data_IF_752108011815
#
_entry.id   IF_752108011815
#
_cell.length_a   1.000
_cell.length_b   1.000
_cell.length_c   1.000
_cell.angle_alpha   90.00
_cell.angle_beta   90.00
_cell.angle_gamma   90.00
#
_symmetry.space_group_name_H-M   'P 1'
#
loop_
_entity.id
_entity.type
_entity.pdbx_description
1 polymer ?
#
# COMPACT_ATOMS: atom_id res chain seq x y z
N UNK A 1 7.18 -83.62 18.16
CA UNK A 1 5.83 -82.72 17.13
C UNK A 1 5.05 -81.75 17.38
N UNK A 2 5.91 -80.62 18.39
CA UNK A 2 4.45 -79.81 18.81
C UNK A 2 5.06 -78.37 18.76
N UNK A 3 5.86 -77.90 17.84
CA UNK A 3 6.31 -76.80 17.28
C UNK A 3 5.80 -75.97 16.01
N UNK A 4 5.47 -77.13 14.87
CA UNK A 4 5.22 -76.52 13.90
C UNK A 4 3.34 -76.21 13.14
N UNK A 5 2.96 -76.34 14.40
CA UNK A 5 1.14 -75.96 14.36
C UNK A 5 0.44 -74.57 15.14
N UNK A 6 2.01 -74.32 15.50
CA UNK A 6 1.24 -72.96 16.43
C UNK A 6 2.17 -71.83 15.34
N UNK A 7 3.08 -72.02 14.27
CA UNK A 7 3.24 -70.90 13.52
C UNK A 7 2.23 -71.02 12.26
N UNK A 8 1.75 -71.83 11.88
CA UNK A 8 1.12 -71.96 11.01
C UNK A 8 -0.94 -71.45 11.41
N UNK A 9 -0.95 -71.11 12.48
CA UNK A 9 -2.14 -70.71 12.88
C UNK A 9 -2.04 -69.20 13.05
N UNK A 10 -1.07 -68.90 13.54
CA UNK A 10 -0.52 -67.21 13.82
C UNK A 10 -0.22 -66.58 12.49
N UNK A 11 0.30 -67.00 11.24
CA UNK A 11 0.30 -66.77 9.58
C UNK A 11 -1.18 -66.54 9.36
N UNK A 12 -2.31 -67.22 9.31
CA UNK A 12 -3.33 -66.95 9.13
C UNK A 12 -4.10 -65.96 10.20
N UNK A 13 -3.88 -66.03 10.89
CA UNK A 13 -4.87 -64.46 11.54
C UNK A 13 -3.88 -63.40 11.23
N UNK A 14 -2.84 -63.14 11.36
CA UNK A 14 -2.40 -62.10 10.98
C UNK A 14 -2.54 -61.62 9.40
N UNK A 15 -2.47 -62.45 8.36
CA UNK A 15 -2.97 -62.30 7.10
C UNK A 15 -4.24 -61.62 6.91
N UNK A 16 -5.27 -62.62 7.59
CA UNK A 16 -6.48 -62.04 8.21
C UNK A 16 -6.68 -60.44 8.90
N UNK A 17 -5.53 -59.65 9.35
CA UNK A 17 -5.67 -58.53 9.96
C UNK A 17 -5.13 -58.20 8.92
N UNK A 18 -4.05 -58.08 8.24
CA UNK A 18 -3.41 -57.40 7.14
C UNK A 18 -4.74 -57.34 6.36
N UNK A 19 -5.62 -58.37 5.74
CA UNK A 19 -6.21 -58.42 4.90
C UNK A 19 -7.66 -57.00 5.02
N UNK A 20 -7.69 -57.34 6.61
CA UNK A 20 -9.17 -56.21 7.22
C UNK A 20 -8.51 -55.08 7.44
N UNK A 21 -7.20 -54.79 8.11
CA UNK A 21 -6.85 -53.38 7.99
C UNK A 21 -6.80 -52.87 7.22
N UNK A 22 -6.70 -53.62 5.64
CA UNK A 22 -6.29 -52.64 4.17
C UNK A 22 -7.53 -52.88 3.33
N UNK A 23 -8.84 -53.16 4.57
CA UNK A 23 -10.10 -53.02 3.77
C UNK A 23 -10.70 -52.03 4.61
N UNK A 24 -9.95 -51.32 5.22
CA UNK A 24 -10.93 -49.84 6.35
C UNK A 24 -9.50 -49.27 7.04
N UNK A 25 -9.65 -47.57 6.41
CA UNK A 25 -10.49 -46.85 5.25
C UNK A 25 -9.66 -45.61 5.25
N UNK A 26 -9.28 -45.04 4.01
CA UNK A 26 -9.07 -43.62 3.54
C UNK A 26 -10.45 -43.67 3.27
N UNK A 27 -11.61 -44.14 3.45
CA UNK A 27 -13.24 -44.39 2.84
C UNK A 27 -14.12 -43.04 2.72
N UNK A 28 -13.66 -42.17 4.11
CA UNK A 28 -14.60 -41.24 4.11
C UNK A 28 -14.38 -39.80 3.01
N UNK A 29 -12.81 -39.67 2.66
CA UNK A 29 -12.60 -38.29 2.12
C UNK A 29 -12.80 -39.10 0.76
N UNK A 30 -12.00 -40.23 0.21
CA UNK A 30 -12.28 -40.56 -0.78
C UNK A 30 -13.56 -40.77 -1.55
N UNK A 31 -14.69 -41.55 -1.03
CA UNK A 31 -16.06 -41.43 -1.44
C UNK A 31 -16.81 -39.92 -1.43
N UNK A 32 -16.03 -38.81 -0.79
CA UNK A 32 -16.67 -37.60 -0.89
C UNK A 32 -16.50 -37.32 -2.46
N UNK A 33 -14.94 -37.84 -2.73
CA UNK A 33 -14.56 -37.12 -4.57
C UNK A 33 -15.41 -38.12 -5.51
N UNK A 34 -15.53 -39.35 -4.92
CA UNK A 34 -15.64 -40.20 -6.13
C UNK A 34 -17.16 -39.94 -6.54
N UNK A 35 -18.45 -39.27 -5.52
CA UNK A 35 -19.52 -39.39 -5.81
C UNK A 35 -20.04 -38.01 -7.22
N UNK A 36 -20.31 -38.74 -8.18
CA UNK A 36 -20.43 -37.58 -9.63
C UNK A 36 -21.66 -37.01 -8.92
N UNK A 37 -22.58 -37.15 -8.04
CA UNK A 37 -23.81 -36.03 -7.42
C UNK A 37 -23.37 -35.11 -6.75
N UNK A 38 -22.34 -35.52 -5.82
CA UNK A 38 -21.58 -34.42 -5.10
C UNK A 38 -20.71 -33.27 -5.40
N UNK A 39 -19.93 -34.13 -6.44
CA UNK A 39 -19.16 -32.94 -7.11
C UNK A 39 -20.27 -32.22 -8.21
N UNK A 40 -20.88 -32.59 -8.11
CA UNK A 40 -21.94 -31.73 -9.25
C UNK A 40 -22.68 -30.64 -8.80
N UNK A 41 -23.02 -31.19 -7.57
CA UNK A 41 -23.85 -30.16 -6.33
C UNK A 41 -22.84 -29.22 -5.99
N UNK A 42 -21.56 -29.56 -5.67
CA UNK A 42 -20.56 -28.55 -5.18
C UNK A 42 -20.22 -27.68 -6.18
N UNK A 43 -20.08 -28.02 -7.70
CA UNK A 43 -19.86 -27.18 -8.66
C UNK A 43 -20.99 -25.96 -8.79
N UNK A 44 -22.30 -26.48 -8.71
CA UNK A 44 -23.08 -25.62 -8.88
C UNK A 44 -23.38 -24.79 -7.15
N UNK A 45 -22.97 -25.19 -6.08
CA UNK A 45 -22.61 -24.27 -5.35
C UNK A 45 -21.85 -23.33 -5.30
N UNK A 46 -20.58 -23.47 -5.85
CA UNK A 46 -19.43 -22.88 -6.04
C UNK A 46 -20.18 -21.71 -7.11
N UNK A 47 -20.24 -22.65 -8.22
CA UNK A 47 -21.02 -21.60 -9.63
C UNK A 47 -21.74 -19.99 -8.95
N UNK A 48 -22.73 -20.79 -8.05
CA UNK A 48 -23.75 -19.61 -7.80
C UNK A 48 -23.26 -18.39 -6.32
N UNK A 49 -22.29 -19.33 -5.53
CA UNK A 49 -21.37 -18.30 -4.98
C UNK A 49 -19.99 -17.50 -5.82
N UNK A 50 -19.83 -17.66 -7.10
CA UNK A 50 -19.15 -16.75 -7.93
C UNK A 50 -20.06 -15.76 -8.49
N UNK A 51 -21.38 -16.14 -8.75
CA UNK A 51 -22.11 -15.40 -9.30
C UNK A 51 -22.91 -14.24 -8.28
N UNK A 52 -22.69 -14.43 -7.00
CA UNK A 52 -23.08 -13.81 -6.25
C UNK A 52 -22.02 -12.52 -5.82
N UNK A 53 -20.73 -13.61 -5.41
CA UNK A 53 -19.36 -12.91 -5.41
C UNK A 53 -19.70 -12.02 -6.12
N UNK A 54 -19.34 -12.03 -7.64
CA UNK A 54 -19.09 -11.03 -8.52
C UNK A 54 -19.41 -9.47 -8.30
N UNK A 55 -21.12 -9.39 -8.47
CA UNK A 55 -21.80 -8.42 -8.52
C UNK A 55 -21.28 -7.53 -6.97
N UNK A 56 -21.25 -8.30 -5.60
CA UNK A 56 -20.72 -7.42 -4.44
C UNK A 56 -19.49 -6.89 -4.83
N UNK A 57 -18.61 -7.70 -5.54
CA UNK A 57 -16.68 -7.33 -5.79
C UNK A 57 -17.40 -5.55 -7.02
N UNK A 58 -17.95 -6.03 -7.55
CA UNK A 58 -18.08 -5.11 -8.66
C UNK A 58 -18.53 -3.50 -8.01
N UNK A 59 -20.18 -4.02 -6.85
CA UNK A 59 -20.56 -2.94 -6.15
C UNK A 59 -19.44 -1.87 -5.16
N UNK A 60 -18.52 -3.01 -4.84
CA UNK A 60 -17.39 -2.62 -3.68
C UNK A 60 -16.94 -1.57 -4.62
N UNK A 61 -16.19 -2.34 -5.57
CA UNK A 61 -15.59 -1.11 -6.26
C UNK A 61 -15.95 -0.30 -7.39
N UNK A 62 -17.35 -0.08 -7.54
CA UNK A 62 -18.19 0.82 -7.80
C UNK A 62 -18.05 2.03 -7.04
N UNK A 63 -18.49 1.73 -5.75
CA UNK A 63 -18.34 2.82 -4.09
C UNK A 63 -17.21 3.04 -4.01
N UNK A 64 -16.38 2.51 -4.10
CA UNK A 64 -15.12 2.86 -3.74
C UNK A 64 -14.71 3.72 -4.74
N UNK A 65 -15.07 3.50 -6.32
CA UNK A 65 -14.96 4.84 -7.25
C UNK A 65 -15.49 5.84 -6.65
N UNK A 66 -16.73 5.88 -6.94
CA UNK A 66 -17.87 7.03 -6.93
C UNK A 66 -17.59 7.57 -5.09
N UNK A 67 -16.80 6.87 -4.46
CA UNK A 67 -16.21 7.69 -3.04
C UNK A 67 -14.96 8.20 -3.05
N UNK A 68 -14.30 8.03 -3.93
CA UNK A 68 -12.46 8.78 -4.88
C UNK A 68 -13.40 10.03 -5.20
N UNK A 69 -14.20 9.82 -5.61
CA UNK A 69 -14.61 10.93 -6.59
C UNK A 69 -15.14 12.14 -6.01
N UNK A 70 -15.37 11.91 -4.62
CA UNK A 70 -16.69 12.98 -3.84
C UNK A 70 -15.76 12.91 -2.38
N UNK A 71 -14.46 12.98 -2.34
CA UNK A 71 -13.84 13.42 -1.51
C UNK A 71 -14.12 14.74 -1.48
N UNK A 72 -14.80 15.34 -0.19
CA UNK A 72 -15.18 17.55 -0.46
C UNK A 72 -13.33 17.84 -0.27
N UNK A 73 -13.46 18.97 -0.92
CA UNK A 73 -12.04 19.68 -0.63
C UNK A 73 -11.52 20.06 0.51
N UNK A 74 -10.95 19.58 1.06
CA UNK A 74 -10.23 19.96 2.54
C UNK A 74 -9.82 21.54 2.66
N UNK A 75 -10.43 22.11 4.33
CA UNK A 75 -9.98 23.68 4.01
C UNK A 75 -8.75 23.42 4.23
N UNK A 76 -7.69 24.08 3.28
CA UNK A 76 -6.10 24.16 3.95
C UNK A 76 -5.64 25.50 4.84
N UNK A 77 -6.68 26.59 5.01
CA UNK A 77 -6.40 27.82 5.30
C UNK A 77 -6.07 27.24 6.85
N UNK A 78 -4.63 28.02 6.98
CA UNK A 78 -3.90 27.94 8.35
C UNK A 78 -3.41 26.33 8.55
N UNK A 79 -3.50 25.44 8.12
CA UNK A 79 -2.79 24.30 8.03
C UNK A 79 -1.24 23.98 7.46
N UNK A 80 -0.78 23.59 8.04
CA UNK A 80 1.11 23.60 8.20
C UNK A 80 1.05 22.63 6.77
N UNK A 81 1.66 22.46 5.77
CA UNK A 81 2.24 21.84 5.04
C UNK A 81 3.44 21.26 4.57
N UNK A 82 4.54 20.24 5.28
CA UNK A 82 5.54 20.43 4.36
C UNK A 82 6.14 19.33 3.09
N UNK A 83 6.72 19.99 2.13
CA UNK A 83 6.52 19.56 0.51
C UNK A 83 8.25 19.59 0.80
N UNK A 84 8.69 18.24 0.07
CA UNK A 84 10.20 17.90 0.03
C UNK A 84 10.59 18.16 -1.55
N UNK A 85 11.37 18.30 -2.23
CA UNK A 85 11.87 18.22 -3.54
C UNK A 85 11.05 19.58 -3.94
N UNK A 86 10.74 20.80 -3.41
CA UNK A 86 10.33 21.68 -3.87
C UNK A 86 10.66 23.06 -4.83
N UNK A 87 11.71 22.54 -4.93
CA UNK A 87 12.50 23.84 -6.06
C UNK A 87 11.95 23.64 -7.21
N UNK A 88 11.61 22.81 -7.93
CA UNK A 88 11.16 22.26 -8.87
C UNK A 88 9.64 21.15 -9.38
N UNK A 89 9.63 21.16 -10.98
CA UNK A 89 8.60 19.89 -11.29
C UNK A 89 7.20 20.19 -10.43
N UNK A 90 6.74 19.08 -9.96
CA UNK A 90 5.63 19.06 -9.17
C UNK A 90 5.77 19.64 -7.94
N UNK A 91 6.90 19.54 -6.97
CA UNK A 91 7.12 19.86 -5.63
C UNK A 91 6.53 21.47 -5.61
N UNK A 92 7.17 22.42 -6.72
CA UNK A 92 6.80 23.20 -7.03
C UNK A 92 5.33 23.68 -6.99
N UNK A 93 4.99 23.39 -8.04
CA UNK A 93 3.58 23.39 -8.10
C UNK A 93 2.55 23.21 -7.39
N UNK A 94 3.38 22.21 -6.38
CA UNK A 94 1.96 21.82 -5.39
C UNK A 94 1.97 22.77 -4.39
N UNK A 95 3.32 23.06 -3.92
CA UNK A 95 3.33 24.47 -3.21
C UNK A 95 2.30 25.72 -3.29
N UNK A 96 2.71 26.36 -4.80
CA UNK A 96 1.98 27.27 -5.05
C UNK A 96 0.68 26.79 -5.24
N UNK A 97 0.09 25.40 -4.85
CA UNK A 97 -1.15 25.24 -4.70
C UNK A 97 -1.76 24.94 -3.70
N UNK A 98 -0.80 24.85 -2.64
CA UNK A 98 -1.54 24.68 -1.04
C UNK A 98 -1.23 25.90 -0.64
N UNK A 99 -0.05 27.25 -1.62
CA UNK A 99 -0.80 28.51 -1.27
C UNK A 99 -1.68 29.47 -1.35
N UNK A 100 -2.41 29.36 -2.64
CA UNK A 100 -3.74 29.57 -3.20
C UNK A 100 -4.49 29.16 -2.23
N UNK A 101 -4.59 28.24 -1.29
CA UNK A 101 -5.36 27.48 -0.69
C UNK A 101 -5.29 28.04 0.49
N UNK A 102 -4.46 29.35 1.11
CA UNK A 102 -4.07 29.45 2.51
C UNK A 102 -2.85 28.86 3.67
N UNK A 103 -2.85 27.53 3.11
CA UNK A 103 -1.61 27.20 3.72
C UNK A 103 -0.50 27.88 4.32
N UNK A 104 0.17 27.58 5.72
CA UNK A 104 1.29 27.64 6.00
C UNK A 104 2.53 26.76 5.37
N UNK A 105 3.49 26.57 4.60
CA UNK A 105 4.33 25.73 3.90
C UNK A 105 5.91 25.62 5.10
N UNK A 106 6.18 24.16 4.73
CA UNK A 106 7.43 24.62 4.95
C UNK A 106 8.07 23.68 3.42
N UNK A 107 8.67 23.99 2.76
CA UNK A 107 9.18 23.78 1.54
C UNK A 107 10.79 23.29 1.77
N UNK A 108 11.15 21.86 1.55
CA UNK A 108 12.61 21.53 1.69
C UNK A 108 13.28 21.08 0.12
N UNK A 109 14.28 21.38 -0.12
CA UNK A 109 15.36 20.66 -1.44
C UNK A 109 16.57 20.43 -0.80
N UNK A 110 17.13 19.76 -1.86
CA UNK A 110 18.72 20.19 -2.09
C UNK A 110 19.59 21.45 -2.27
N UNK A 111 20.62 21.83 -1.65
CA UNK A 111 21.07 23.18 -2.15
C UNK A 111 22.10 22.59 -3.85
N UNK A 112 21.07 23.34 -4.86
CA UNK A 112 22.55 22.95 -6.10
C UNK A 112 22.63 24.78 -6.54
N UNK A 113 23.53 25.00 -7.36
CA UNK A 113 24.08 25.70 -7.72
C UNK A 113 22.83 26.77 -8.34
N UNK A 114 21.60 25.95 -8.74
CA UNK A 114 20.37 26.52 -9.79
C UNK A 114 19.01 26.57 -8.79
N UNK A 115 19.20 26.28 -7.38
CA UNK A 115 18.19 25.65 -6.76
C UNK A 115 17.34 27.17 -6.66
N UNK A 116 16.20 26.81 -6.88
CA UNK A 116 14.79 28.38 -7.50
C UNK A 116 13.92 27.69 -5.63
N UNK A 117 14.50 27.22 -4.90
CA UNK A 117 13.55 27.24 -3.26
C UNK A 117 13.39 28.81 -3.26
N UNK A 118 14.18 29.70 -2.90
CA UNK A 118 13.60 31.06 -2.30
C UNK A 118 12.87 31.93 -3.50
N UNK A 119 12.98 31.41 -4.28
CA UNK A 119 11.68 32.22 -5.55
C UNK A 119 10.95 31.03 -5.62
N UNK A 120 10.28 30.29 -5.15
CA UNK A 120 9.15 29.12 -4.78
C UNK A 120 9.06 29.89 -3.76
N UNK A 121 9.84 30.21 -2.53
CA UNK A 121 9.30 30.19 -1.05
C UNK A 121 8.35 32.19 -1.31
N UNK A 122 8.95 33.13 -2.24
CA UNK A 122 8.43 34.41 -2.27
C UNK A 122 7.37 34.36 -2.95
N UNK A 123 7.59 33.63 -4.22
CA UNK A 123 6.48 33.13 -4.86
C UNK A 123 4.96 32.82 -4.57
N UNK A 124 5.39 31.83 -3.22
CA UNK A 124 4.36 31.20 -2.61
C UNK A 124 3.48 32.17 -1.42
N UNK A 125 4.39 32.89 -0.98
CA UNK A 125 3.61 34.07 -0.38
C UNK A 125 2.51 35.03 -0.83
N UNK A 126 3.10 35.27 -2.46
CA UNK A 126 2.34 35.87 -3.43
C UNK A 126 1.39 35.59 -3.64
N UNK A 127 1.01 34.46 -3.87
CA UNK A 127 0.06 33.25 -4.36
C UNK A 127 -0.97 33.21 -2.54
N UNK A 128 -0.65 33.61 -1.94
CA UNK A 128 -1.56 33.71 -0.38
C UNK A 128 -1.15 33.15 0.25
N UNK A 129 -0.19 32.15 0.77
CA UNK A 129 0.38 31.66 1.55
C UNK A 129 0.77 32.57 2.90
N UNK A 130 0.12 32.53 4.39
CA UNK A 130 0.49 33.32 5.33
C UNK A 130 2.07 33.53 5.65
N UNK A 131 2.97 32.27 6.03
CA UNK A 131 3.96 32.35 5.73
C UNK A 131 4.38 30.71 5.42
N UNK A 132 6.04 31.32 5.22
CA UNK A 132 6.50 29.96 3.89
C UNK A 132 8.17 30.01 4.88
N UNK A 133 8.43 28.53 5.24
CA UNK A 133 9.75 28.01 5.56
C UNK A 133 10.82 27.56 4.69
N UNK A 134 11.23 28.29 3.86
CA UNK A 134 12.44 27.12 3.41
C UNK A 134 13.99 26.66 4.12
N UNK A 135 14.45 25.78 3.27
CA UNK A 135 15.05 25.00 4.16
C UNK A 135 15.96 23.81 2.85
N UNK A 136 17.48 23.98 2.93
CA UNK A 136 18.33 23.04 2.37
C UNK A 136 18.76 22.32 2.88
N UNK A 137 18.15 20.97 2.50
CA UNK A 137 18.20 19.60 3.49
C UNK A 137 18.43 18.39 2.21
N UNK A 138 18.64 17.51 2.41
CA UNK A 138 19.22 16.02 2.00
C UNK A 138 18.19 15.22 2.12
N UNK A 139 17.11 14.58 2.08
CA UNK A 139 16.28 13.88 2.38
C UNK A 139 16.85 12.34 2.51
N UNK A 140 18.05 12.21 1.88
CA UNK A 140 18.55 10.74 2.09
C UNK A 140 19.06 10.78 3.24
N UNK A 141 19.39 11.86 4.53
CA UNK A 141 20.29 11.87 5.64
C UNK A 141 18.85 12.05 6.93
N UNK A 142 19.07 11.22 7.54
CA UNK A 142 18.19 10.98 8.78
C UNK A 142 17.99 12.31 9.90
N UNK A 143 19.35 12.65 9.61
CA UNK A 143 19.55 13.89 10.91
C UNK A 143 18.86 15.19 9.92
N UNK A 144 18.85 15.50 8.75
CA UNK A 144 18.46 16.43 8.49
C UNK A 144 17.03 16.30 8.01
N UNK A 145 16.74 14.84 8.09
CA UNK A 145 14.92 14.92 8.17
C UNK A 145 14.74 15.21 9.33
N UNK A 146 15.04 15.12 10.81
CA UNK A 146 14.32 14.91 11.60
C UNK A 146 14.29 16.34 11.77
N UNK A 147 15.75 17.48 11.50
CA UNK A 147 16.02 18.72 11.69
C UNK A 147 14.95 19.59 10.98
N UNK A 148 14.69 19.26 9.60
CA UNK A 148 13.31 20.13 8.99
C UNK A 148 12.08 19.87 9.47
N UNK A 149 11.46 18.94 9.98
CA UNK A 149 10.19 18.58 10.93
C UNK A 149 10.74 19.18 12.26
N UNK A 150 11.21 19.13 13.22
CA UNK A 150 11.29 20.08 14.10
C UNK A 150 11.55 21.40 14.20
N UNK A 151 12.20 21.72 12.93
CA UNK A 151 12.17 23.25 12.65
C UNK A 151 10.66 24.08 12.16
N UNK A 152 10.20 22.95 11.23
CA UNK A 152 8.55 22.75 11.02
C UNK A 152 7.67 23.88 12.34
N UNK A 153 8.08 22.01 13.22
CA UNK A 153 6.83 22.79 14.42
C UNK A 153 7.24 22.88 15.33
N UNK A 154 8.44 23.92 15.72
CA UNK A 154 9.21 24.87 16.07
C UNK A 154 8.60 26.27 15.66
N UNK A 155 8.33 26.28 14.32
CA UNK A 155 7.97 27.32 13.31
C UNK A 155 6.31 28.15 13.77
N UNK A 156 5.85 26.51 13.17
CA UNK A 156 4.44 26.94 13.00
C UNK A 156 3.50 25.97 14.56
N UNK A 157 4.43 25.60 15.06
CA UNK A 157 3.57 24.72 16.28
C UNK A 157 2.81 23.33 16.51
N UNK A 158 2.55 23.32 14.61
CA UNK A 158 2.51 21.72 14.04
C UNK A 158 2.50 21.44 12.36
N UNK A 159 2.25 20.39 12.40
CA UNK A 159 2.59 20.21 11.29
C UNK A 159 0.99 19.01 11.00
N UNK A 160 0.16 19.20 9.79
CA UNK A 160 -0.59 18.49 9.26
C UNK A 160 -0.57 17.75 8.10
N UNK A 161 0.37 18.07 7.02
CA UNK A 161 0.49 17.62 5.59
C UNK A 161 2.30 17.12 5.90
N UNK A 162 2.60 15.87 5.18
CA UNK A 162 3.50 15.82 4.85
C UNK A 162 3.62 15.20 3.34
N UNK A 163 4.53 15.97 2.36
CA UNK A 163 4.40 15.62 0.53
C UNK A 163 5.79 15.54 0.61
N UNK A 164 5.94 13.96 0.59
CA UNK A 164 7.29 13.65 -0.28
C UNK A 164 7.51 13.40 -1.52
N UNK A 165 7.56 14.21 -2.55
CA UNK A 165 7.98 14.44 -3.53
C UNK A 165 9.82 14.71 -3.89
N UNK A 166 10.74 14.70 -2.75
CA UNK A 166 11.99 14.87 -3.52
C UNK A 166 11.95 13.16 -4.10
N UNK A 167 12.83 12.80 -5.48
CA UNK A 167 12.66 11.49 -6.12
C UNK A 167 14.07 11.74 -6.76
N UNK A 168 15.31 10.99 -6.43
CA UNK A 168 16.29 10.95 -7.46
C UNK A 168 16.17 10.42 -8.79
N UNK A 169 15.71 11.48 -9.79
CA UNK A 169 15.96 10.63 -11.44
C UNK A 169 17.19 11.16 -11.25
N UNK A 170 17.54 9.73 -11.59
CA UNK A 170 18.90 9.11 -11.73
C UNK A 170 18.25 9.40 -13.29
N UNK A 171 19.20 9.75 -14.46
CA UNK A 171 19.09 10.22 -15.92
C UNK A 171 19.82 8.79 -16.35
N UNK A 172 19.71 7.77 -16.27
CA UNK A 172 20.36 6.66 -16.76
C UNK A 172 19.27 6.40 -17.94
N UNK A 173 19.68 6.68 -19.17
CA UNK A 173 18.87 6.79 -20.44
C UNK A 173 18.73 5.57 -20.71
N UNK A 174 17.70 4.40 -20.20
CA UNK A 174 17.66 3.88 -20.83
C UNK A 174 15.75 3.71 -21.14
N UNK A 175 15.37 3.28 -22.40
CA UNK A 175 14.54 3.19 -23.06
C UNK A 175 13.53 2.40 -22.05
N UNK A 176 12.89 2.64 -21.33
CA UNK A 176 11.80 1.86 -20.18
C UNK A 176 10.20 2.41 -21.03
N UNK A 177 9.49 1.65 -21.51
CA UNK A 177 8.75 0.98 -21.42
C UNK A 177 7.66 1.78 -20.60
N UNK A 178 6.58 2.10 -21.12
CA UNK A 178 5.29 2.98 -20.20
C UNK A 178 4.84 2.35 -18.96
N UNK A 179 5.00 0.98 -18.96
CA UNK A 179 4.07 -0.20 -18.24
C UNK A 179 4.84 -0.08 -16.68
N UNK A 180 5.63 0.39 -16.73
CA UNK A 180 6.20 0.43 -15.12
C UNK A 180 6.80 1.76 -14.10
N UNK A 181 5.04 2.39 -13.97
CA UNK A 181 5.66 3.26 -12.97
C UNK A 181 5.13 2.91 -11.70
N UNK A 182 6.11 2.40 -10.59
CA UNK A 182 6.58 2.25 -9.62
C UNK A 182 7.16 2.22 -8.39
N UNK A 183 7.70 3.19 -8.57
CA UNK A 183 8.46 4.10 -7.34
C UNK A 183 8.50 5.60 -8.02
N UNK A 184 7.19 5.91 -8.19
CA UNK A 184 7.15 7.93 -8.35
C UNK A 184 5.99 8.04 -7.21
N UNK A 185 6.12 7.42 -6.24
CA UNK A 185 4.39 7.85 -5.51
C UNK A 185 4.64 8.48 -4.66
N UNK A 186 3.79 9.60 -5.14
CA UNK A 186 2.87 10.86 -4.04
C UNK A 186 2.47 10.17 -2.66
N UNK A 187 3.54 10.18 -1.37
CA UNK A 187 3.09 9.93 -0.70
C UNK A 187 2.50 11.36 -0.12
N UNK A 188 1.69 11.24 0.05
CA UNK A 188 0.82 12.79 0.78
C UNK A 188 0.50 12.04 2.47
N UNK A 189 0.96 12.26 3.35
CA UNK A 189 1.07 11.67 4.43
C UNK A 189 0.46 12.52 5.37
N UNK A 190 -1.19 12.45 5.69
CA UNK A 190 -1.96 13.16 6.33
C UNK A 190 -1.74 12.50 7.52
N UNK A 191 -0.88 13.46 8.48
CA UNK A 191 -1.06 13.48 10.27
C UNK A 191 -2.13 14.01 11.15
N UNK A 192 -3.06 13.48 11.08
CA UNK A 192 -4.22 13.94 11.88
C UNK A 192 -3.51 14.83 13.26
N UNK A 193 -4.59 15.57 13.18
CA UNK A 193 -4.20 16.88 14.79
C UNK A 193 -4.68 15.64 15.57
N UNK A 194 -3.66 15.95 16.67
CA UNK A 194 -4.21 15.49 18.44
C UNK A 194 -5.06 16.58 18.93
#
# INVERSE_FOLDING_TARGET
>A
MHHDNYFLQNEKEIIHCVCVANRHSPTMFQAYFDNKFTNSLVYYVLLLLLLLVSPFLFIWELITTIRSRFQPIENMSGKVVLITGASSGLGELMAYEYAKRGACLTIVAIKEPESRLEKVAERACELGSPDVLFIFADVSKVDECRMFVDDTIKRFGRLDHLVCNAGIANLYSVNIDITKFAPVMMLQLFIPPK
#
